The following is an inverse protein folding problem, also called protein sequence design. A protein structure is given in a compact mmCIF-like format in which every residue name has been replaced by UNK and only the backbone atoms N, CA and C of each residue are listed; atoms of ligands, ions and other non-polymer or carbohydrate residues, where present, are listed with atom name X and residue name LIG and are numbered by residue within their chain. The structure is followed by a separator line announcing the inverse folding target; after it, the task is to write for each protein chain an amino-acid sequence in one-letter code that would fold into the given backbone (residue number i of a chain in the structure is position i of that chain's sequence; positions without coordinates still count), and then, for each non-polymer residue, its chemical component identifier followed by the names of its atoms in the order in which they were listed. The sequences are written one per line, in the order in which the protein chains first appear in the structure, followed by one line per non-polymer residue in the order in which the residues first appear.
data_IF_052859554308
#
_entry.id   IF_052859554308
#
_cell.length_a   1.000
_cell.length_b   1.000
_cell.length_c   1.000
_cell.angle_alpha   90.00
_cell.angle_beta   90.00
_cell.angle_gamma   90.00
#
_symmetry.space_group_name_H-M   'P 1'
#
loop_
_entity.id
_entity.type
_entity.pdbx_description
1 polymer ?
#
# COMPACT_ATOMS: atom_id res chain seq x y z
N UNK A 1 33.68 5.58 -1.62
CA UNK A 1 32.68 5.12 -1.88
C UNK A 1 31.34 4.92 -2.72
N UNK A 2 31.43 4.19 -3.59
CA UNK A 2 30.18 4.46 -4.24
C UNK A 2 28.48 3.56 -3.54
N UNK A 3 27.23 4.60 -3.19
CA UNK A 3 26.38 3.77 -2.64
C UNK A 3 25.42 3.53 -3.88
N UNK A 4 24.90 2.07 -4.08
CA UNK A 4 24.09 1.72 -4.66
C UNK A 4 22.72 1.67 -4.17
N UNK A 5 22.19 2.57 -5.36
CA UNK A 5 20.48 2.65 -4.54
C UNK A 5 19.61 1.50 -5.44
N UNK A 6 18.57 1.53 -4.95
CA UNK A 6 17.42 0.47 -5.52
C UNK A 6 16.40 1.21 -5.83
N UNK A 7 15.44 0.98 -7.35
CA UNK A 7 14.05 1.80 -7.11
C UNK A 7 13.43 1.52 -5.58
N UNK A 8 12.51 2.39 -5.34
CA UNK A 8 11.88 2.31 -4.18
C UNK A 8 10.09 2.29 -4.92
N UNK A 9 9.68 1.66 -5.14
CA UNK A 9 7.82 1.83 -4.72
C UNK A 9 7.38 1.15 -3.87
N UNK A 10 6.34 1.95 -3.29
CA UNK A 10 5.88 1.57 -1.72
C UNK A 10 5.11 0.70 -2.06
N UNK A 11 4.20 -0.15 -3.13
CA UNK A 11 3.33 -1.17 -3.27
C UNK A 11 4.17 -2.28 -2.82
N UNK A 12 5.49 -2.00 -3.43
CA UNK A 12 5.83 -3.45 -2.68
C UNK A 12 6.60 -4.08 -0.84
N UNK A 13 6.01 -2.98 -0.46
CA UNK A 13 5.77 -3.47 0.67
C UNK A 13 4.67 -3.28 1.87
N UNK A 14 3.82 -2.82 0.80
CA UNK A 14 2.00 -2.81 1.63
C UNK A 14 1.41 -3.94 1.55
N UNK A 15 2.34 -4.51 2.09
CA UNK A 15 1.65 -6.47 2.06
C UNK A 15 0.61 -6.95 3.12
N UNK A 16 1.32 -6.35 4.29
CA UNK A 16 -0.05 -6.88 5.06
C UNK A 16 -0.68 -5.66 5.56
N UNK A 17 -1.84 -5.91 6.44
CA UNK A 17 -2.48 -4.89 7.33
C UNK A 17 -1.49 -3.87 8.07
N UNK A 18 -0.72 -4.29 8.53
CA UNK A 18 -0.17 -3.91 9.91
C UNK A 18 0.67 -2.96 8.61
N UNK A 19 1.29 -2.76 7.55
CA UNK A 19 2.28 -2.35 6.98
C UNK A 19 1.46 -0.80 6.56
N UNK A 20 0.20 -1.07 6.15
CA UNK A 20 -1.14 -0.10 5.58
C UNK A 20 -0.95 0.42 6.48
N UNK A 21 -1.70 0.07 7.64
CA UNK A 21 -1.66 0.88 9.23
C UNK A 21 -0.99 1.64 9.93
N UNK A 22 0.51 1.24 9.27
CA UNK A 22 1.72 2.22 9.69
C UNK A 22 2.40 3.55 8.80
N UNK A 23 1.65 3.19 7.31
CA UNK A 23 1.80 4.10 6.59
C UNK A 23 0.60 4.93 6.29
N UNK A 24 -0.52 4.48 6.70
CA UNK A 24 -1.80 5.57 7.22
C UNK A 24 -1.65 6.70 8.28
N UNK A 25 -1.14 5.77 9.53
CA UNK A 25 -0.83 6.52 10.87
C UNK A 25 0.35 7.82 11.01
N UNK A 26 1.13 7.82 9.97
CA UNK A 26 2.37 8.18 10.09
C UNK A 26 1.67 9.53 8.60
N UNK A 27 1.05 9.21 7.66
CA UNK A 27 0.50 10.31 7.12
C UNK A 27 -0.46 11.13 7.84
N UNK A 28 -1.37 10.64 8.63
CA UNK A 28 -1.77 11.11 9.71
C UNK A 28 -1.42 12.15 10.35
N UNK A 29 -0.26 11.47 11.52
CA UNK A 29 0.63 12.53 12.07
C UNK A 29 1.16 13.81 11.19
N UNK A 30 1.68 13.59 9.83
CA UNK A 30 2.24 14.56 9.10
C UNK A 30 1.14 15.30 8.83
N UNK A 31 -0.32 15.15 8.82
CA UNK A 31 -1.30 15.88 8.86
C UNK A 31 -1.83 16.66 7.24
N UNK A 32 -0.65 16.76 6.42
CA UNK A 32 -1.10 16.55 4.93
C UNK A 32 -2.04 16.06 4.24
N UNK A 33 -3.15 16.99 3.74
CA UNK A 33 -4.32 15.98 3.44
C UNK A 33 -4.15 15.46 1.84
N UNK A 34 -3.29 15.80 1.37
CA UNK A 34 -2.73 15.62 -0.18
C UNK A 34 -2.29 13.97 -0.29
N UNK A 35 -1.10 14.09 1.17
CA UNK A 35 -0.28 12.81 1.63
C UNK A 35 -1.38 11.65 1.78
N UNK A 36 -2.37 11.88 2.69
CA UNK A 36 -3.44 10.80 3.20
C UNK A 36 -4.37 10.51 2.19
N UNK A 37 -4.32 11.45 1.35
CA UNK A 37 -5.54 10.79 0.01
C UNK A 37 -4.58 9.71 -1.08
N UNK A 38 -2.93 10.62 -1.28
CA UNK A 38 -1.88 9.50 -1.64
C UNK A 38 -2.03 8.07 -1.09
N UNK A 39 -1.36 8.02 0.11
CA UNK A 39 -1.34 6.78 0.80
C UNK A 39 -2.65 5.89 0.60
N UNK A 40 -3.57 6.70 0.83
CA UNK A 40 -4.70 5.56 0.48
C UNK A 40 -4.74 4.97 -0.76
N UNK A 41 -4.87 5.85 -1.98
CA UNK A 41 -4.84 5.48 -3.25
C UNK A 41 -3.54 3.95 -3.12
N UNK A 42 -2.41 4.16 -2.79
CA UNK A 42 -1.66 3.51 -2.61
C UNK A 42 -1.96 2.39 -2.39
N UNK A 43 -2.49 2.35 -0.70
CA UNK A 43 -3.03 0.95 -0.17
C UNK A 43 -4.05 -0.09 -1.16
N UNK A 44 -4.94 0.74 -1.68
CA UNK A 44 -5.93 0.21 -2.90
C UNK A 44 -5.17 -0.65 -4.12
N UNK A 45 -3.76 0.46 -4.53
CA UNK A 45 -3.21 -1.00 -5.57
C UNK A 45 -2.51 -1.63 -4.70
N UNK A 46 -2.41 -1.66 -3.83
CA UNK A 46 -1.39 -2.52 -3.19
C UNK A 46 -2.58 -3.90 -2.88
N UNK A 47 -3.50 -3.69 -2.60
CA UNK A 47 -4.59 -4.62 -2.26
C UNK A 47 -5.07 -5.34 -3.51
N UNK A 48 -5.16 -4.40 -4.78
CA UNK A 48 -5.25 -5.08 -5.81
C UNK A 48 -4.01 -6.03 -6.44
N UNK A 49 -3.16 -5.48 -6.63
CA UNK A 49 -1.76 -5.87 -7.00
C UNK A 49 -1.59 -7.62 -6.07
N UNK A 50 -1.55 -7.95 -4.87
CA UNK A 50 -1.71 -8.76 -3.76
C UNK A 50 -3.06 -9.88 -4.13
N UNK A 51 -3.77 -9.54 -4.63
CA UNK A 51 -5.79 -10.14 -4.71
C UNK A 51 -6.09 -10.29 -3.57
N UNK A 52 -6.15 -9.32 -2.77
CA UNK A 52 -6.46 -9.35 -1.56
C UNK A 52 -7.46 -8.26 -1.81
N UNK A 53 -7.98 -7.85 -2.48
CA UNK A 53 -9.05 -7.18 -3.06
C UNK A 53 -10.75 -7.83 -2.70
N UNK A 54 -11.62 -7.93 -1.93
CA UNK A 54 -12.72 -8.24 -1.24
C UNK A 54 -13.62 -8.25 -2.02
N UNK A 55 -14.24 -7.55 -2.91
CA UNK A 55 -14.51 -7.35 -4.60
C UNK A 55 -14.33 -8.23 -5.17
N UNK A 56 -12.79 -8.84 -5.31
CA UNK A 56 -13.11 -9.65 -6.47
C UNK A 56 -14.11 -10.85 -6.83
N UNK A 57 -14.15 -11.17 -7.76
CA UNK A 57 -15.03 -12.32 -7.79
C UNK A 57 -14.44 -13.93 -7.27
N UNK A 58 -15.22 -13.95 -5.88
CA UNK A 58 -14.83 -15.82 -5.47
C UNK A 58 -14.76 -16.70 -6.31
N UNK A 59 -13.85 -17.18 -7.16
CA UNK A 59 -13.98 -18.49 -7.95
C UNK A 59 -14.53 -19.16 -7.55
N UNK A 60 -15.67 -19.40 -7.40
CA UNK A 60 -16.58 -20.44 -7.51
C UNK A 60 -15.88 -22.05 -7.87
N UNK A 61 -15.27 -22.74 -6.74
CA UNK A 61 -14.90 -23.83 -7.23
C UNK A 61 -16.17 -24.97 -7.09
N UNK A 62 -15.89 -25.50 -8.26
CA UNK A 62 -16.87 -26.42 -8.46
C UNK A 62 -16.26 -27.80 -9.01
#
# INVERSE_FOLDING_TARGET
MTLETIRFDIQDFLKTPEDQAGILEAALEDGDPDLIATIIADIREAQRRNGSDPDAPKATDE
#
